data_IF_588266160505
#
_entry.id   IF_588266160505
#
_cell.length_a   1.000
_cell.length_b   1.000
_cell.length_c   1.000
_cell.angle_alpha   90.00
_cell.angle_beta   90.00
_cell.angle_gamma   90.00
#
_symmetry.space_group_name_H-M   'P 1'
#
loop_
_entity.id
_entity.type
_entity.pdbx_description
1 polymer ?
#
# COMPACT_ATOMS: atom_id res chain seq x y z
N UNK A 1 -2.84 -0.49 22.53
CA UNK A 1 -1.34 -0.43 22.29
C UNK A 1 -0.71 0.91 22.67
N UNK A 2 -0.05 0.91 22.90
CA UNK A 2 0.64 2.36 23.44
C UNK A 2 2.18 2.20 22.26
N UNK A 3 1.83 3.82 21.40
CA UNK A 3 2.14 4.60 20.23
C UNK A 3 3.82 5.15 20.66
N UNK A 4 4.24 5.29 22.33
CA UNK A 4 4.62 6.54 22.42
C UNK A 4 6.21 6.33 22.32
N UNK A 5 6.45 5.43 21.55
CA UNK A 5 8.33 5.45 21.25
C UNK A 5 8.46 4.54 19.66
N UNK A 6 7.13 5.27 19.07
CA UNK A 6 7.22 5.67 17.79
C UNK A 6 7.63 6.84 16.82
N UNK A 7 8.06 7.20 16.12
CA UNK A 7 8.03 8.66 15.38
C UNK A 7 6.52 9.49 15.15
N UNK A 8 5.92 10.22 15.97
CA UNK A 8 4.97 10.42 15.05
C UNK A 8 4.11 10.79 13.96
N UNK A 9 3.28 10.24 13.45
CA UNK A 9 3.48 9.92 11.96
C UNK A 9 2.87 11.32 10.94
N UNK A 10 3.49 11.75 9.89
CA UNK A 10 3.23 12.20 8.97
C UNK A 10 1.79 12.18 8.21
N UNK A 11 1.06 12.86 8.38
CA UNK A 11 -0.15 12.62 7.41
C UNK A 11 0.03 13.75 6.21
N UNK A 12 -0.48 13.52 4.97
CA UNK A 12 -0.55 14.21 3.94
C UNK A 12 -1.99 15.00 3.77
N UNK A 13 -2.30 16.16 4.06
CA UNK A 13 -3.96 16.80 4.00
C UNK A 13 -3.65 17.97 2.92
N UNK A 14 -4.30 18.22 2.11
CA UNK A 14 -4.63 18.95 1.12
C UNK A 14 -2.86 19.46 0.54
N UNK A 15 -2.18 18.55 0.20
CA UNK A 15 -0.99 18.57 -0.53
C UNK A 15 0.40 19.36 0.99
N UNK A 16 -0.36 19.21 2.35
CA UNK A 16 0.78 19.91 3.26
C UNK A 16 1.10 19.09 4.14
N UNK A 17 2.35 18.14 4.05
CA UNK A 17 2.81 17.20 5.53
C UNK A 17 2.54 17.83 6.78
N UNK A 18 1.84 17.14 8.09
CA UNK A 18 1.70 17.54 9.05
C UNK A 18 1.58 16.31 9.80
N UNK A 19 2.04 16.73 11.09
CA UNK A 19 2.22 15.42 12.16
C UNK A 19 0.80 15.16 12.53
N UNK A 20 0.57 14.38 12.88
CA UNK A 20 -0.72 13.31 13.20
C UNK A 20 -0.55 12.48 14.66
N UNK A 21 -2.26 12.08 15.01
CA UNK A 21 -2.30 11.15 16.09
C UNK A 21 -1.81 9.61 15.37
N UNK A 22 -1.55 9.07 16.09
CA UNK A 22 -1.50 7.75 15.25
C UNK A 22 -3.26 7.21 15.08
N UNK A 23 -3.85 7.13 16.29
CA UNK A 23 -5.47 7.22 15.48
C UNK A 23 -5.91 7.90 14.43
N UNK A 24 -5.58 8.74 14.05
CA UNK A 24 -5.77 9.40 12.87
C UNK A 24 -4.80 8.92 11.33
N UNK A 25 -3.44 8.43 12.09
CA UNK A 25 -2.96 7.64 10.90
C UNK A 25 -3.53 6.27 10.72
N UNK A 26 -4.18 5.72 11.58
CA UNK A 26 -4.87 4.20 11.13
C UNK A 26 -5.79 3.99 10.22
N UNK A 27 -6.22 5.16 10.32
CA UNK A 27 -7.48 5.45 8.73
C UNK A 27 -7.18 5.90 7.60
N UNK A 28 -5.70 5.72 7.65
CA UNK A 28 -5.27 6.13 6.33
C UNK A 28 -4.39 4.96 5.59
N UNK A 29 -3.86 4.97 4.64
CA UNK A 29 -3.03 3.95 4.17
C UNK A 29 -1.41 4.68 4.13
N UNK A 30 -0.49 3.70 4.09
CA UNK A 30 0.94 4.32 4.05
C UNK A 30 1.30 3.97 2.79
N UNK A 31 1.90 5.30 2.51
CA UNK A 31 2.49 5.80 1.28
C UNK A 31 3.92 5.61 0.93
N UNK A 32 4.49 5.06 0.58
CA UNK A 32 5.93 4.99 -0.08
C UNK A 32 6.50 5.61 -1.64
N UNK A 33 7.35 6.40 -1.52
CA UNK A 33 7.82 7.07 -2.86
C UNK A 33 8.95 6.04 -3.42
N UNK A 34 9.19 5.25 -3.00
CA UNK A 34 10.48 4.58 -3.24
C UNK A 34 9.18 3.48 -3.41
N UNK A 35 10.19 2.02 -3.05
CA UNK A 35 9.97 0.34 -3.43
C UNK A 35 9.75 -0.20 -1.82
N UNK A 36 8.05 -0.70 -2.09
CA UNK A 36 7.74 -1.55 -0.75
C UNK A 36 8.94 -2.89 -0.99
N UNK A 37 10.07 -2.64 0.30
CA UNK A 37 10.45 -3.89 0.46
C UNK A 37 9.92 -5.14 1.82
N UNK A 38 10.42 -5.73 1.99
CA UNK A 38 9.85 -7.01 3.26
C UNK A 38 9.47 -5.79 4.57
N UNK A 39 10.50 -5.67 4.95
CA UNK A 39 10.33 -4.33 6.50
C UNK A 39 9.27 -3.41 6.57
N UNK A 40 9.10 -2.66 5.09
CA UNK A 40 8.40 -2.16 5.57
C UNK A 40 6.53 -2.55 5.40
N UNK A 41 6.17 -3.83 4.90
CA UNK A 41 5.31 -4.55 4.70
C UNK A 41 5.12 -4.78 6.46
N UNK A 42 6.28 -5.38 7.20
CA UNK A 42 6.20 -6.10 8.54
C UNK A 42 6.09 -4.30 9.21
N UNK A 43 6.07 -3.59 9.08
CA UNK A 43 5.94 -2.19 10.21
C UNK A 43 4.76 -2.18 9.65
N UNK A 44 3.79 -1.94 8.62
CA UNK A 44 2.69 -2.15 8.47
C UNK A 44 1.48 -2.77 9.03
N UNK A 45 2.21 -4.74 9.11
CA UNK A 45 1.66 -4.90 10.21
C UNK A 45 1.49 -5.10 11.47
N UNK A 46 2.41 -4.27 11.69
CA UNK A 46 3.23 -4.38 13.07
C UNK A 46 2.01 -2.86 13.53
N UNK A 47 2.30 -1.94 12.67
CA UNK A 47 1.36 -1.00 12.79
C UNK A 47 -0.27 -0.89 12.53
N UNK A 48 -0.56 -1.83 12.32
CA UNK A 48 -2.06 -2.07 12.45
C UNK A 48 -2.47 -1.49 10.34
N UNK A 49 -1.97 -0.66 10.06
CA UNK A 49 -1.69 0.08 8.88
C UNK A 49 -2.09 -1.37 7.69
N UNK A 50 -3.62 -1.32 7.11
CA UNK A 50 -4.15 -2.18 6.24
C UNK A 50 -3.77 -1.94 4.43
N UNK A 51 -3.61 -1.03 4.38
CA UNK A 51 -2.66 -0.84 2.71
C UNK A 51 -1.79 -0.07 2.80
N UNK A 52 -0.27 -0.83 2.66
CA UNK A 52 0.47 -0.19 1.80
C UNK A 52 0.28 -0.21 0.33
N UNK A 53 0.77 1.43 0.27
CA UNK A 53 1.15 1.33 -1.39
C UNK A 53 1.93 2.42 -1.67
N UNK A 54 2.81 2.20 -3.36
CA UNK A 54 4.11 2.87 -3.39
C UNK A 54 3.76 2.89 -5.35
N UNK A 55 4.69 3.52 -5.00
CA UNK A 55 4.68 4.44 -6.77
C UNK A 55 5.84 3.76 -7.43
N UNK A 56 6.29 2.68 -6.71
CA UNK A 56 7.29 1.55 -7.58
C UNK A 56 6.68 0.27 -7.46
N UNK A 57 7.71 -0.96 -7.94
CA UNK A 57 7.28 -2.50 -7.30
C UNK A 57 7.53 -2.45 -6.28
N UNK A 58 6.63 -3.44 -5.37
CA UNK A 58 6.76 -4.09 -4.18
C UNK A 58 8.12 -4.71 -4.53
N UNK A 59 8.93 -5.49 -3.45
CA UNK A 59 10.08 -6.55 -3.55
C UNK A 59 9.13 -7.44 -3.53
N UNK A 60 9.76 -8.65 -4.39
CA UNK A 60 9.08 -10.46 -4.46
C UNK A 60 8.82 -10.68 -2.51
N UNK A 61 9.90 -10.56 -2.06
CA UNK A 61 9.53 -11.27 -0.42
C UNK A 61 8.82 -10.46 0.68
N UNK A 62 7.85 -9.56 -0.15
CA UNK A 62 6.96 -8.58 0.16
C UNK A 62 5.29 -9.08 0.11
N UNK A 63 5.36 -9.77 -1.10
CA UNK A 63 4.18 -9.76 -1.47
C UNK A 63 3.22 -11.35 -0.61
N UNK A 64 4.00 -12.38 -0.33
CA UNK A 64 3.66 -13.31 0.11
C UNK A 64 3.41 -12.64 1.97
N UNK A 65 4.15 -12.17 2.54
CA UNK A 65 3.86 -11.80 4.16
C UNK A 65 2.84 -10.48 3.90
N UNK A 66 2.23 -9.99 3.16
CA UNK A 66 1.39 -9.27 2.86
C UNK A 66 -0.53 -9.55 2.16
N UNK A 67 -0.40 -10.64 1.89
CA UNK A 67 -1.01 -11.48 1.51
C UNK A 67 -1.43 -12.48 2.63
N UNK A 68 -0.49 -13.71 3.62
CA UNK A 68 -0.87 -13.91 4.51
C UNK A 68 -1.62 -12.91 5.78
N UNK A 69 -1.09 -11.85 6.04
CA UNK A 69 -1.66 -10.23 6.98
C UNK A 69 -2.88 -9.82 6.49
N UNK A 70 -3.68 -9.87 5.10
CA UNK A 70 -4.61 -9.31 4.50
C UNK A 70 -4.87 -8.50 4.75
N UNK A 71 -3.20 -7.55 3.83
CA UNK A 71 -2.94 -6.52 3.78
C UNK A 71 -3.57 -6.32 2.31
N UNK A 72 -3.76 -4.67 2.03
CA UNK A 72 -3.73 -4.43 0.38
C UNK A 72 -2.20 -4.02 0.38
N UNK A 73 -2.18 -4.75 -0.57
CA UNK A 73 -0.40 -3.91 -1.59
C UNK A 73 -0.49 -3.67 -2.39
N UNK A 74 0.08 -2.25 -2.76
CA UNK A 74 0.00 -1.43 -4.11
C UNK A 74 0.82 -1.25 -4.61
N UNK A 75 1.56 -1.39 -5.89
CA UNK A 75 2.66 -1.02 -6.07
C UNK A 75 2.16 -0.12 -7.72
N UNK A 76 3.32 0.66 -7.96
CA UNK A 76 2.79 1.16 -9.54
C UNK A 76 1.62 2.66 -9.28
N UNK A 77 1.25 3.12 -8.16
CA UNK A 77 0.26 3.67 -8.00
C UNK A 77 0.49 4.96 -8.30
N UNK A 78 -0.49 5.64 -9.75
CA UNK A 78 0.03 6.44 -10.11
C UNK A 78 -1.41 7.45 -10.57
N UNK A 79 -2.08 8.79 -10.26
CA UNK A 79 -2.63 9.05 -10.62
C UNK A 79 -4.15 8.43 -10.24
N UNK A 80 -4.70 7.57 -11.32
CA UNK A 80 -6.04 6.78 -11.21
C UNK A 80 -5.58 5.26 -11.85
N UNK A 81 -4.55 4.81 -11.75
CA UNK A 81 -3.80 3.96 -12.03
C UNK A 81 -2.87 2.77 -10.97
N UNK A 82 -3.15 1.63 -10.44
CA UNK A 82 -2.17 1.05 -10.07
C UNK A 82 -2.45 -0.34 -10.40
N UNK A 83 -1.17 -1.37 -9.38
CA UNK A 83 -1.28 -2.62 -9.67
C UNK A 83 -1.48 -2.94 -8.30
N UNK A 84 -2.65 -4.12 -7.72
CA UNK A 84 -3.06 -4.47 -6.71
C UNK A 84 -1.97 -5.95 -6.73
N UNK A 85 -1.30 -6.01 -5.92
CA UNK A 85 -0.53 -7.25 -5.68
C UNK A 85 -1.37 -8.36 -4.49
N UNK A 86 -2.32 -7.67 -3.46
CA UNK A 86 -2.82 -8.55 -2.80
C UNK A 86 -4.10 -8.07 -2.21
N UNK A 87 -5.00 -8.46 -1.62
CA UNK A 87 -6.22 -7.83 -1.03
C UNK A 87 -7.02 -7.21 -1.72
N UNK A 88 -6.79 -7.04 -2.66
CA UNK A 88 -8.08 -6.25 -3.73
C UNK A 88 -9.32 -6.05 -3.07
N UNK A 89 -9.83 -7.13 -2.90
CA UNK A 89 -11.73 -6.83 -2.13
C UNK A 89 -11.64 -5.84 -1.12
N UNK A 90 -10.55 -5.47 -0.32
CA UNK A 90 -10.66 -3.92 -0.16
C UNK A 90 -11.17 -2.42 -0.68
N UNK A 91 -10.66 -2.35 -1.91
CA UNK A 91 -10.74 -1.69 -2.80
C UNK A 91 -12.38 -1.66 -3.26
N UNK A 92 -12.71 -0.44 -3.53
CA UNK A 92 -14.50 0.08 -4.12
C UNK A 92 -13.67 0.76 -5.80
N UNK A 93 -14.01 0.01 -6.53
CA UNK A 93 -14.29 0.79 -8.26
C UNK A 93 -15.04 1.81 -8.34
N UNK A 94 -14.25 3.00 -8.01
CA UNK A 94 -14.63 4.31 -8.28
C UNK A 94 -14.69 4.23 -10.07
N UNK A 95 -16.02 4.17 -10.53
CA UNK A 95 -16.21 4.13 -11.82
C UNK A 95 -15.38 4.69 -12.99
N UNK A 96 -14.47 4.54 -13.48
CA UNK A 96 -13.19 4.91 -14.41
C UNK A 96 -13.67 3.60 -14.99
N UNK A 97 -14.35 4.14 -16.42
CA UNK A 97 -13.84 3.07 -18.22
C UNK A 97 -12.60 2.93 -18.13
N UNK A 98 -11.80 1.24 -18.16
CA UNK A 98 -10.77 0.75 -18.81
C UNK A 98 -10.86 1.67 -20.04
N UNK A 99 -9.06 2.73 -19.94
CA UNK A 99 -8.81 3.06 -21.05
C UNK A 99 -7.99 2.07 -21.52
N UNK A 100 -8.03 1.61 -23.09
CA UNK A 100 -6.82 0.96 -23.37
C UNK A 100 -5.88 0.91 -23.41
N UNK A 101 -4.95 0.52 -21.84
CA UNK A 101 -3.64 0.22 -21.53
C UNK A 101 -2.84 -1.30 -21.24
N UNK A 102 -2.52 -0.98 -22.54
CA UNK A 102 -1.34 -2.59 -22.32
C UNK A 102 -0.88 -2.83 -21.52
N UNK A 103 -0.88 -3.26 -20.32
CA UNK A 103 -0.63 -3.54 -19.06
C UNK A 103 -0.56 -5.46 -19.22
N UNK A 104 1.36 -6.03 -19.78
CA UNK A 104 1.22 -7.17 -19.51
C UNK A 104 1.06 -8.00 -18.80
N UNK A 105 -0.22 -8.86 -18.22
CA UNK A 105 -0.87 -9.82 -17.72
C UNK A 105 0.51 -10.49 -17.71
N UNK A 106 1.38 -10.60 -16.41
CA UNK A 106 2.43 -11.85 -16.53
C UNK A 106 1.71 -12.99 -16.38
N UNK A 107 1.36 -14.04 -17.74
CA UNK A 107 0.79 -14.99 -16.78
C UNK A 107 1.38 -15.75 -16.42
N UNK A 108 1.28 -16.28 -15.13
CA UNK A 108 1.98 -17.32 -14.24
C UNK A 108 2.53 -18.44 -15.29
N UNK A 109 3.50 -18.59 -15.90
CA UNK A 109 3.87 -20.12 -16.72
C UNK A 109 3.80 -20.97 -15.26
N UNK A 110 3.08 -22.19 -15.44
CA UNK A 110 3.50 -23.34 -14.43
C UNK A 110 4.79 -23.91 -14.82
N UNK A 111 5.53 -23.96 -14.14
CA UNK A 111 7.10 -25.35 -14.34
C UNK A 111 7.18 -25.59 -13.25
#
# INVERSE_FOLDING_TARGET
MSYDRLTHPLIRDNGVLRQASWEEALDRLLMVSGRTPFELVRKAVMGGVPVPAAVSAPSSPAVEPAEEQGLTLIGFLRGSSMNVHTGERRLRPTGVTPGAGNGSAGARTPG
#
